data_IF_357467890348
#
_entry.id   IF_357467890348
#
_cell.length_a   1.000
_cell.length_b   1.000
_cell.length_c   1.000
_cell.angle_alpha   90.00
_cell.angle_beta   90.00
_cell.angle_gamma   90.00
#
_symmetry.space_group_name_H-M   'P 1'
#
loop_
_entity.id
_entity.type
_entity.pdbx_description
1 polymer ?
#
# COMPACT_ATOMS: atom_id res chain seq x y z
N UNK A 1 -34.77 9.36 -13.86
CA UNK A 1 -34.14 9.21 -14.84
C UNK A 1 -33.11 8.97 -13.65
N UNK A 2 -33.08 7.08 -13.94
CA UNK A 2 -31.66 6.45 -13.49
C UNK A 2 -30.61 7.14 -14.23
N UNK A 3 -29.61 8.38 -13.27
CA UNK A 3 -28.34 8.66 -14.49
C UNK A 3 -27.50 7.46 -14.46
N UNK A 4 -27.06 7.78 -15.60
CA UNK A 4 -26.32 6.45 -16.43
C UNK A 4 -24.65 6.26 -15.59
N UNK A 5 -24.60 6.39 -14.43
CA UNK A 5 -23.82 6.41 -13.83
C UNK A 5 -23.46 4.79 -13.29
N UNK A 6 -24.11 4.04 -13.71
CA UNK A 6 -24.21 2.73 -13.11
C UNK A 6 -23.73 1.69 -14.67
N UNK A 7 -22.66 2.45 -15.57
CA UNK A 7 -21.94 1.72 -16.36
C UNK A 7 -20.52 2.51 -16.24
N UNK A 8 -20.15 3.46 -15.49
CA UNK A 8 -19.09 4.05 -15.69
C UNK A 8 -17.79 3.68 -14.59
N UNK A 9 -16.93 3.41 -14.56
CA UNK A 9 -16.02 3.08 -13.95
C UNK A 9 -14.83 4.05 -13.63
N UNK A 10 -15.07 4.66 -12.25
CA UNK A 10 -14.22 6.30 -11.73
C UNK A 10 -13.72 5.58 -10.33
N UNK A 11 -13.04 7.16 -9.88
CA UNK A 11 -12.36 7.24 -8.67
C UNK A 11 -12.37 5.26 -8.01
N UNK A 12 -10.96 5.02 -9.02
CA UNK A 12 -10.61 3.59 -8.63
C UNK A 12 -9.02 3.46 -8.58
N UNK A 13 -8.63 3.05 -7.47
CA UNK A 13 -7.10 2.88 -7.44
C UNK A 13 -6.51 2.12 -7.48
N UNK A 14 -5.62 2.09 -8.94
CA UNK A 14 -4.65 1.11 -8.71
C UNK A 14 -3.05 1.51 -8.34
N UNK A 15 -2.59 0.34 -7.03
CA UNK A 15 -1.66 0.85 -6.95
C UNK A 15 -0.29 -0.27 -6.27
N UNK A 16 0.99 -0.13 -6.22
CA UNK A 16 2.28 -1.21 -5.59
C UNK A 16 1.79 -2.21 -6.13
N UNK A 17 1.44 -2.50 -7.59
CA UNK A 17 1.60 -3.41 -8.50
C UNK A 17 3.28 -3.66 -9.23
N UNK A 18 3.78 -5.05 -9.38
CA UNK A 18 4.34 -4.95 -10.86
C UNK A 18 3.92 -5.45 -12.07
N UNK A 19 3.46 -4.68 -12.90
CA UNK A 19 2.97 -5.46 -14.20
C UNK A 19 3.52 -5.60 -15.06
N UNK A 20 4.28 -6.64 -15.80
CA UNK A 20 4.99 -6.95 -16.99
C UNK A 20 4.53 -8.00 -17.88
N UNK A 21 5.24 -7.59 -19.22
CA UNK A 21 5.01 -8.89 -20.39
C UNK A 21 3.40 -9.03 -21.01
N UNK A 22 2.53 -8.10 -20.66
CA UNK A 22 1.35 -8.01 -21.24
C UNK A 22 1.38 -7.39 -22.27
N UNK A 23 0.22 -7.03 -23.13
CA UNK A 23 -0.15 -6.63 -24.20
C UNK A 23 -0.03 -4.65 -23.98
N UNK A 24 -0.66 -4.25 -23.31
CA UNK A 24 -0.59 -3.09 -22.26
C UNK A 24 -0.29 -3.54 -20.84
N UNK A 25 -0.26 -2.94 -19.77
CA UNK A 25 0.56 -2.87 -18.34
C UNK A 25 -1.41 -2.51 -18.15
N UNK A 26 -1.59 -1.46 -17.75
CA UNK A 26 -3.03 -1.06 -17.44
C UNK A 26 -3.71 -0.23 -18.45
N UNK A 27 -5.17 -1.03 -18.32
CA UNK A 27 -5.64 -0.33 -19.67
C UNK A 27 -7.09 0.10 -19.08
N UNK A 28 -7.05 1.92 -19.21
CA UNK A 28 -8.17 2.42 -18.56
C UNK A 28 -9.14 2.50 -19.84
N UNK A 29 -10.60 2.14 -19.85
CA UNK A 29 -11.70 1.95 -21.30
C UNK A 29 -12.62 2.66 -21.03
N UNK A 30 -12.97 4.38 -21.42
CA UNK A 30 -13.88 4.95 -21.25
C UNK A 30 -15.19 5.15 -22.18
N UNK A 31 -15.49 4.20 -23.21
CA UNK A 31 -16.20 4.22 -24.09
C UNK A 31 -17.44 5.58 -24.49
N UNK A 32 -16.91 6.48 -24.80
CA UNK A 32 -18.29 7.75 -25.08
C UNK A 32 -18.94 7.73 -26.26
N UNK A 33 -19.78 6.69 -26.45
CA UNK A 33 -20.37 6.53 -27.33
C UNK A 33 -20.99 7.77 -27.58
N UNK A 34 -21.75 8.36 -26.67
CA UNK A 34 -23.33 9.46 -26.22
C UNK A 34 -23.14 10.62 -25.43
N UNK A 35 -21.98 10.97 -24.77
CA UNK A 35 -21.81 12.28 -23.30
C UNK A 35 -21.43 11.56 -22.60
N UNK A 36 -20.81 12.01 -21.54
CA UNK A 36 -20.37 11.93 -20.33
C UNK A 36 -19.24 10.29 -20.13
N UNK A 37 -18.24 11.18 -19.08
CA UNK A 37 -16.72 10.49 -19.27
C UNK A 37 -16.99 8.83 -18.52
N UNK A 38 -17.04 7.61 -19.38
CA UNK A 38 -16.94 6.27 -18.61
C UNK A 38 -16.13 5.96 -17.46
N UNK A 39 -14.98 6.04 -18.15
CA UNK A 39 -13.76 6.06 -17.06
C UNK A 39 -12.86 7.16 -16.94
N UNK A 40 -12.96 7.91 -15.51
CA UNK A 40 -12.33 9.20 -14.97
C UNK A 40 -11.84 9.06 -13.91
N UNK A 41 -11.24 10.02 -12.89
CA UNK A 41 -11.10 10.20 -11.44
C UNK A 41 -9.98 8.51 -11.45
N UNK A 42 -9.13 7.76 -12.08
CA UNK A 42 -8.92 6.87 -11.26
C UNK A 42 -7.48 7.77 -11.19
N UNK A 43 -6.81 7.05 -10.20
CA UNK A 43 -5.60 6.99 -9.63
C UNK A 43 -4.55 5.71 -9.94
N UNK A 44 -3.52 5.97 -10.32
CA UNK A 44 -2.59 4.80 -10.55
C UNK A 44 -1.36 5.53 -10.16
N UNK A 45 -1.14 4.43 -9.13
CA UNK A 45 0.46 5.18 -8.36
C UNK A 45 1.09 4.12 -7.79
N UNK A 46 2.61 4.27 -7.42
CA UNK A 46 3.40 3.14 -7.02
C UNK A 46 3.54 2.01 -7.79
N UNK A 47 3.38 1.94 -9.16
CA UNK A 47 3.51 0.38 -9.45
C UNK A 47 4.81 0.50 -10.43
N UNK A 48 5.10 -0.55 -10.53
CA UNK A 48 6.23 -1.00 -11.42
C UNK A 48 5.54 -1.94 -12.88
N UNK A 49 5.59 -0.79 -14.04
CA UNK A 49 5.16 -1.32 -15.77
C UNK A 49 6.28 -0.91 -16.28
N UNK A 50 6.63 -2.28 -16.63
CA UNK A 50 7.71 -2.31 -17.37
C UNK A 50 7.46 -3.82 -18.63
N UNK A 51 8.55 -3.55 -20.01
CA UNK A 51 8.77 -4.45 -20.55
C UNK A 51 7.09 -5.60 -21.36
N UNK A 52 6.06 -4.67 -21.43
CA UNK A 52 4.80 -5.13 -21.63
C UNK A 52 5.09 -4.77 -23.63
N UNK A 53 4.50 -5.36 -24.10
CA UNK A 53 4.64 -5.42 -25.95
C UNK A 53 4.19 -4.29 -26.54
N UNK A 54 3.02 -3.67 -26.00
CA UNK A 54 2.08 -2.27 -26.35
C UNK A 54 2.82 -1.26 -25.37
N UNK A 55 1.87 -0.55 -24.71
CA UNK A 55 1.46 0.58 -23.75
C UNK A 55 1.94 0.01 -22.84
N UNK A 56 2.76 1.26 -21.62
CA UNK A 56 2.64 1.37 -20.25
C UNK A 56 1.44 0.88 -19.47
N UNK A 57 0.92 1.92 -19.94
CA UNK A 57 -0.45 2.77 -19.58
C UNK A 57 -1.32 3.06 -20.82
N UNK A 58 -2.53 2.63 -20.96
CA UNK A 58 -3.44 2.77 -22.23
C UNK A 58 -4.79 3.28 -21.67
N UNK A 59 -4.99 4.90 -22.18
CA UNK A 59 -6.04 5.77 -21.54
C UNK A 59 -7.24 5.81 -22.65
N UNK A 60 -8.00 5.12 -22.95
CA UNK A 60 -8.55 4.63 -24.40
C UNK A 60 -10.24 5.22 -24.56
N UNK A 61 -10.31 6.30 -25.44
CA UNK A 61 -11.87 6.49 -26.31
C UNK A 61 -12.92 7.45 -24.93
N UNK A 62 -12.27 7.89 -23.96
CA UNK A 62 -13.28 8.82 -22.92
C UNK A 62 -12.53 8.67 -21.45
N UNK A 63 -11.46 8.06 -21.61
CA UNK A 63 -10.70 7.37 -20.46
C UNK A 63 -10.21 9.12 -19.86
N UNK A 64 -10.84 9.65 -18.45
CA UNK A 64 -9.88 11.29 -18.97
C UNK A 64 -10.12 12.00 -17.06
N UNK A 65 -9.18 12.42 -17.26
CA UNK A 65 -8.84 12.88 -15.71
C UNK A 65 -8.23 11.82 -14.35
N UNK A 66 -7.45 10.99 -15.20
CA UNK A 66 -7.14 10.30 -15.10
C UNK A 66 -5.52 10.45 -14.08
N UNK A 67 -4.89 10.71 -12.94
CA UNK A 67 -3.93 10.75 -12.33
C UNK A 67 -3.41 9.72 -12.11
N UNK A 68 -1.99 9.35 -12.58
CA UNK A 68 -0.75 8.64 -12.37
C UNK A 68 0.75 9.11 -12.00
N UNK A 69 1.17 8.23 -11.34
CA UNK A 69 1.85 9.05 -10.40
C UNK A 69 2.67 8.06 -9.72
N UNK A 70 4.31 8.53 -9.33
CA UNK A 70 5.18 7.99 -8.38
C UNK A 70 5.10 6.33 -9.28
N UNK A 71 4.98 6.09 -10.27
CA UNK A 71 5.33 4.84 -11.09
C UNK A 71 6.52 4.78 -11.48
N UNK A 72 7.09 3.68 -11.60
CA UNK A 72 8.50 3.40 -12.58
C UNK A 72 7.62 2.93 -14.00
N UNK A 73 7.98 3.63 -15.12
CA UNK A 73 7.10 2.76 -16.06
C UNK A 73 8.09 3.21 -17.16
N UNK A 74 8.78 1.79 -17.33
CA UNK A 74 10.22 1.85 -18.17
C UNK A 74 9.63 0.72 -19.20
N UNK A 75 10.67 0.86 -20.50
CA UNK A 75 11.42 -0.43 -21.66
C UNK A 75 10.19 -1.36 -21.80
N UNK A 76 8.85 -0.35 -22.01
CA UNK A 76 7.27 -1.26 -22.76
C UNK A 76 7.62 -0.60 -24.01
N UNK A 77 6.78 -1.04 -24.80
CA UNK A 77 6.60 -0.84 -26.14
C UNK A 77 7.42 -2.35 -26.89
N UNK A 78 7.79 -3.47 -25.82
CA UNK A 78 8.63 -3.88 -26.79
C UNK A 78 8.60 -4.70 -28.17
N UNK A 79 7.33 -4.29 -28.55
CA UNK A 79 7.05 -4.81 -30.02
C UNK A 79 6.48 -3.83 -31.07
N UNK A 80 7.31 -3.80 -32.01
CA UNK A 80 7.62 -2.94 -33.10
C UNK A 80 6.62 -2.70 -33.98
N UNK A 81 5.79 -3.60 -33.91
CA UNK A 81 4.52 -3.71 -34.61
C UNK A 81 3.32 -3.14 -33.86
N UNK A 82 3.24 -2.71 -32.83
CA UNK A 82 2.01 -2.40 -32.13
C UNK A 82 2.31 -1.16 -31.83
N UNK A 83 3.28 -0.28 -31.59
CA UNK A 83 4.32 1.14 -31.22
C UNK A 83 3.51 1.13 -29.77
N UNK A 84 4.19 1.94 -29.35
CA UNK A 84 3.92 2.26 -27.91
C UNK A 84 4.73 3.38 -26.84
N UNK A 85 3.49 3.52 -25.88
CA UNK A 85 4.45 5.19 -25.28
C UNK A 85 4.24 4.21 -23.69
N UNK A 86 4.96 5.02 -22.98
CA UNK A 86 4.91 4.65 -20.99
C UNK A 86 3.54 5.34 -20.90
N UNK A 87 2.83 6.24 -21.45
CA UNK A 87 1.18 6.44 -21.16
C UNK A 87 0.67 7.43 -22.77
N UNK A 88 -0.53 6.10 -22.63
CA UNK A 88 -1.29 6.31 -24.46
C UNK A 88 -2.25 6.83 -24.37
N UNK A 89 -2.96 8.32 -23.95
CA UNK A 89 -4.16 8.60 -24.49
C UNK A 89 -4.51 8.72 -25.70
N UNK A 90 -5.66 8.29 -26.25
CA UNK A 90 -6.22 8.62 -27.33
C UNK A 90 -7.49 8.97 -27.50
N UNK A 91 -8.14 9.32 -28.75
CA UNK A 91 -9.49 10.23 -29.22
C UNK A 91 -10.38 10.59 -27.47
N UNK A 92 -10.40 11.96 -27.50
CA UNK A 92 -11.73 11.84 -26.69
C UNK A 92 -11.50 11.76 -24.58
N UNK A 93 -10.24 11.67 -24.76
CA UNK A 93 -9.19 11.81 -23.38
C UNK A 93 -9.00 13.17 -23.46
N UNK A 94 -9.08 13.76 -22.23
CA UNK A 94 -8.54 14.85 -21.60
C UNK A 94 -8.10 15.28 -19.94
N UNK A 95 -7.26 16.08 -19.73
CA UNK A 95 -7.23 16.20 -18.00
C UNK A 95 -6.62 14.97 -17.44
N UNK A 96 -5.67 14.08 -18.37
CA UNK A 96 -4.78 13.10 -17.48
C UNK A 96 -3.89 13.71 -17.24
N UNK A 97 -3.24 13.44 -16.17
CA UNK A 97 -2.13 13.41 -16.02
C UNK A 97 -0.79 12.07 -15.73
N UNK A 98 0.39 12.35 -15.61
CA UNK A 98 1.48 11.60 -15.92
C UNK A 98 2.60 11.77 -15.38
N UNK A 99 2.55 12.68 -14.17
CA UNK A 99 3.26 13.58 -13.70
C UNK A 99 4.14 12.40 -12.32
N UNK A 100 5.21 13.17 -11.73
CA UNK A 100 5.74 12.19 -10.66
C UNK A 100 6.04 11.09 -11.01
N UNK A 101 6.60 10.49 -12.27
CA UNK A 101 7.07 8.90 -12.75
C UNK A 101 8.33 8.80 -13.03
N UNK A 102 9.06 8.11 -13.01
CA UNK A 102 9.83 7.72 -13.33
C UNK A 102 9.94 6.95 -14.80
N UNK A 103 10.55 7.58 -15.69
CA UNK A 103 10.17 7.16 -17.09
C UNK A 103 11.60 6.26 -17.87
N UNK A 104 12.33 6.09 -17.10
CA UNK A 104 13.62 5.17 -17.13
C UNK A 104 15.36 6.31 -18.16
N UNK A 105 14.81 7.34 -17.95
CA UNK A 105 15.87 8.61 -18.12
C UNK A 105 15.42 9.72 -17.49
N UNK A 106 16.78 10.07 -17.08
CA UNK A 106 17.25 11.51 -16.10
C UNK A 106 16.29 12.65 -16.70
N UNK A 107 16.42 12.66 -18.17
CA UNK A 107 15.97 13.58 -19.64
C UNK A 107 14.64 13.38 -20.03
N UNK A 108 14.06 12.79 -19.26
CA UNK A 108 12.36 12.41 -18.95
C UNK A 108 11.62 11.61 -20.41
N UNK A 109 10.33 11.47 -20.62
CA UNK A 109 9.27 10.55 -21.05
C UNK A 109 10.00 10.90 -22.79
N UNK A 110 10.15 9.71 -23.35
CA UNK A 110 10.88 9.75 -24.73
C UNK A 110 12.37 10.56 -25.62
N UNK A 111 13.18 10.57 -23.96
CA UNK A 111 14.56 10.64 -24.43
C UNK A 111 15.22 9.68 -23.97
N UNK A 112 16.62 9.25 -24.95
CA UNK A 112 17.49 8.54 -24.15
C UNK A 112 16.84 7.19 -24.28
N UNK A 113 15.99 6.91 -25.12
CA UNK A 113 15.13 5.41 -25.26
C UNK A 113 14.18 5.21 -24.49
N UNK A 114 14.27 5.86 -22.92
CA UNK A 114 12.42 5.99 -22.57
C UNK A 114 11.46 6.27 -23.16
N UNK A 115 10.33 5.59 -22.44
CA UNK A 115 9.18 5.36 -23.68
C UNK A 115 8.75 7.00 -23.27
N UNK A 116 8.24 7.39 -25.08
CA UNK A 116 7.42 8.63 -24.66
C UNK A 116 6.09 8.72 -23.98
N UNK A 117 5.36 9.70 -24.46
CA UNK A 117 3.77 10.53 -23.34
C UNK A 117 3.20 10.81 -24.77
N UNK A 118 2.08 10.54 -25.02
CA UNK A 118 1.32 11.36 -25.84
C UNK A 118 0.71 12.59 -25.70
N UNK A 119 0.42 13.15 -26.55
CA UNK A 119 -0.08 14.87 -26.36
C UNK A 119 -1.10 15.21 -25.82
N UNK A 120 -2.02 14.22 -25.44
CA UNK A 120 -3.12 14.39 -24.44
C UNK A 120 -2.88 13.62 -22.75
N UNK A 121 -1.47 13.82 -22.60
CA UNK A 121 -1.29 13.73 -21.32
C UNK A 121 -0.13 14.49 -20.69
N UNK A 122 -0.40 15.15 -19.66
CA UNK A 122 0.46 16.08 -18.78
C UNK A 122 1.52 15.30 -18.32
N UNK A 123 2.91 15.66 -18.42
CA UNK A 123 3.69 14.62 -17.37
C UNK A 123 5.22 14.91 -16.57
N UNK A 124 4.82 16.58 -16.80
CA UNK A 124 5.54 17.19 -15.67
C UNK A 124 5.28 17.77 -15.18
N UNK A 125 5.97 17.32 -13.38
CA UNK A 125 7.22 17.09 -13.83
C UNK A 125 7.68 15.85 -13.74
N UNK A 126 8.38 15.09 -13.84
CA UNK A 126 8.98 14.04 -13.30
C UNK A 126 10.62 13.77 -12.69
N UNK A 127 10.44 12.44 -12.27
CA UNK A 127 11.61 11.90 -11.28
C UNK A 127 12.96 12.01 -12.22
N UNK A 128 13.82 12.17 -11.96
CA UNK A 128 15.24 12.56 -13.01
C UNK A 128 16.03 11.20 -12.30
N UNK A 129 15.88 10.23 -11.15
CA UNK A 129 16.54 9.21 -10.69
C UNK A 129 15.51 8.39 -10.31
N UNK A 130 15.97 7.11 -10.93
CA UNK A 130 15.13 6.07 -11.09
C UNK A 130 14.50 5.74 -9.43
N UNK A 131 15.46 5.64 -7.80
CA UNK A 131 14.78 5.66 -6.91
C UNK A 131 13.75 7.28 -6.48
N UNK A 132 13.36 8.03 -7.41
CA UNK A 132 12.37 8.71 -7.43
C UNK A 132 12.56 10.03 -6.23
N UNK A 133 13.45 10.39 -5.99
CA UNK A 133 13.95 11.58 -4.76
C UNK A 133 14.47 12.87 -5.89
N UNK A 134 14.22 12.73 -6.74
CA UNK A 134 14.28 14.18 -7.53
C UNK A 134 13.64 14.28 -8.52
N UNK A 135 13.14 15.59 -8.52
CA UNK A 135 12.28 15.95 -9.91
C UNK A 135 13.11 16.82 -10.62
N UNK A 136 12.58 17.14 -12.14
CA UNK A 136 12.68 17.42 -13.14
C UNK A 136 12.80 18.92 -12.78
N UNK A 137 12.13 19.67 -12.36
CA UNK A 137 11.93 21.08 -11.69
C UNK A 137 13.03 21.37 -10.44
N UNK A 138 13.26 20.60 -9.97
CA UNK A 138 13.94 20.95 -8.33
C UNK A 138 15.45 21.62 -8.18
N UNK A 139 16.08 22.00 -9.77
CA UNK A 139 17.14 23.01 -9.74
C UNK A 139 16.95 22.83 -11.42
N UNK A 140 17.41 24.70 -11.40
CA UNK A 140 17.37 25.53 -12.00
C UNK A 140 18.09 24.90 -13.52
N UNK A 141 17.99 24.59 -14.62
CA UNK A 141 18.64 24.49 -15.85
C UNK A 141 18.45 23.29 -16.29
N UNK A 142 18.02 23.01 -17.52
CA UNK A 142 18.42 23.42 -19.19
C UNK A 142 17.44 23.58 -19.74
N UNK A 143 16.81 24.71 -20.20
CA UNK A 143 16.18 25.11 -21.56
C UNK A 143 16.28 23.76 -22.28
N UNK A 144 14.88 23.05 -22.70
CA UNK A 144 14.19 22.77 -24.01
C UNK A 144 12.97 23.26 -24.07
N UNK A 145 13.35 24.52 -24.13
CA UNK A 145 11.98 25.37 -25.14
C UNK A 145 12.16 25.41 -26.65
N UNK A 146 11.61 24.26 -27.11
CA UNK A 146 11.37 23.55 -28.38
C UNK A 146 10.36 22.65 -28.39
N UNK A 147 9.17 22.73 -28.58
CA UNK A 147 8.22 23.41 -29.58
C UNK A 147 7.25 23.35 -29.15
N UNK A 148 6.64 24.56 -28.96
CA UNK A 148 5.06 24.37 -29.81
C UNK A 148 4.31 26.21 -29.23
N UNK A 149 5.19 27.25 -29.93
CA UNK A 149 4.54 28.44 -29.96
C UNK A 149 3.29 28.85 -31.02
N UNK A 150 1.91 28.34 -30.38
CA UNK A 150 0.90 28.72 -30.39
C UNK A 150 0.35 29.85 -29.81
N UNK A 151 0.07 31.59 -29.93
CA UNK A 151 -0.75 32.32 -29.05
C UNK A 151 -0.89 32.70 -27.98
N UNK A 152 0.23 33.92 -27.88
CA UNK A 152 0.20 34.65 -26.96
C UNK A 152 -0.90 35.93 -26.64
N UNK A 153 -1.89 35.49 -27.12
CA UNK A 153 -3.07 36.53 -27.10
C UNK A 153 -4.39 36.29 -26.25
N UNK A 154 -4.72 35.30 -25.70
CA UNK A 154 -5.93 34.58 -25.55
C UNK A 154 -5.98 34.43 -24.12
N UNK A 155 -4.81 34.60 -23.14
CA UNK A 155 -4.81 34.22 -22.03
C UNK A 155 -4.68 35.33 -20.48
N UNK A 156 -4.90 36.34 -20.94
CA UNK A 156 -4.98 37.61 -20.05
C UNK A 156 -6.29 37.78 -19.38
N UNK A 157 -7.63 37.09 -19.52
CA UNK A 157 -8.50 36.67 -19.27
C UNK A 157 -9.12 34.97 -19.41
N UNK A 158 -8.89 34.43 -18.36
CA UNK A 158 -8.93 34.73 -16.58
C UNK A 158 -8.23 34.56 -16.00
N UNK A 159 -7.42 35.52 -15.48
CA UNK A 159 -6.68 35.61 -14.20
C UNK A 159 -7.86 36.00 -13.00
N UNK A 160 -8.05 34.61 -12.61
CA UNK A 160 -8.93 34.48 -11.13
C UNK A 160 -8.60 33.25 -10.86
N UNK A 161 -7.66 32.89 -9.59
CA UNK A 161 -8.02 31.96 -9.11
C UNK A 161 -8.76 30.82 -8.77
N UNK A 162 -8.26 29.61 -9.04
CA UNK A 162 -8.70 28.32 -8.21
C UNK A 162 -7.20 27.51 -8.13
N UNK A 163 -6.53 27.84 -7.07
CA UNK A 163 -5.88 26.94 -6.60
C UNK A 163 -6.75 25.89 -6.19
N UNK A 164 -6.21 24.88 -6.83
CA UNK A 164 -6.87 23.17 -6.37
C UNK A 164 -6.70 23.08 -4.99
N UNK A 165 -7.85 23.31 -4.38
CA UNK A 165 -7.74 22.63 -2.91
C UNK A 165 -6.97 21.56 -2.79
N UNK A 166 -6.02 21.34 -2.23
CA UNK A 166 -6.12 20.13 -1.75
C UNK A 166 -6.81 20.20 -0.52
N UNK A 167 -8.05 18.80 -0.92
CA UNK A 167 -8.55 18.69 0.15
C UNK A 167 -7.81 17.82 1.38
N UNK A 168 -7.17 18.36 2.12
CA UNK A 168 -6.22 17.60 3.29
C UNK A 168 -7.05 17.09 4.25
N UNK A 169 -6.72 15.75 5.00
CA UNK A 169 -7.32 14.66 5.15
C UNK A 169 -7.67 15.26 6.33
N UNK A 170 -8.94 14.38 6.60
CA UNK A 170 -9.44 15.28 8.09
C UNK A 170 -8.85 14.48 9.02
N UNK A 171 -7.66 15.56 10.09
CA UNK A 171 -7.34 14.57 11.36
C UNK A 171 -7.62 15.02 12.49
N UNK A 172 -9.19 15.50 12.55
CA UNK A 172 -9.98 15.76 13.93
C UNK A 172 -10.89 14.44 14.30
N UNK A 173 -10.96 13.37 13.60
CA UNK A 173 -10.64 11.57 14.67
C UNK A 173 -9.59 11.38 15.21
N UNK A 174 -8.35 11.79 14.67
CA UNK A 174 -7.16 11.38 15.08
C UNK A 174 -6.96 12.28 16.51
N UNK A 175 -7.65 13.77 16.40
CA UNK A 175 -7.36 14.69 17.33
C UNK A 175 -8.10 14.04 19.01
N UNK A 176 -8.94 13.62 18.22
CA UNK A 176 -10.46 13.34 19.50
C UNK A 176 -9.80 12.22 20.08
N UNK A 177 -9.04 11.02 19.28
CA UNK A 177 -8.22 9.50 20.15
C UNK A 177 -7.39 10.37 21.01
N UNK A 178 -6.75 10.62 20.67
CA UNK A 178 -5.82 11.46 21.29
C UNK A 178 -5.85 11.82 22.40
N UNK A 179 -7.19 12.83 22.53
CA UNK A 179 -7.52 13.53 23.69
C UNK A 179 -8.23 11.99 24.56
N UNK A 180 -8.65 11.07 23.98
CA UNK A 180 -8.80 9.85 24.73
C UNK A 180 -8.11 9.17 25.57
N UNK A 181 -6.90 8.78 24.96
CA UNK A 181 -5.81 8.07 25.00
C UNK A 181 -5.35 8.92 26.46
N UNK A 182 -5.08 10.27 26.21
CA UNK A 182 -4.56 10.62 27.13
C UNK A 182 -5.53 10.86 28.53
N UNK A 183 -7.03 11.42 28.18
CA UNK A 183 -7.59 11.00 29.12
C UNK A 183 -7.82 9.66 30.10
N UNK A 184 -7.50 8.48 29.28
CA UNK A 184 -8.00 6.85 29.92
C UNK A 184 -6.12 7.05 30.53
N UNK A 185 -5.34 7.87 30.77
CA UNK A 185 -3.93 7.55 31.47
C UNK A 185 -4.64 8.50 33.09
N UNK A 186 -5.20 9.28 33.11
CA UNK A 186 -5.37 10.25 34.13
C UNK A 186 -6.20 9.09 35.80
N UNK A 187 -5.03 9.35 36.36
CA UNK A 187 -5.62 8.98 37.66
C UNK A 187 -5.31 7.54 37.78
N UNK A 188 -4.37 6.84 37.13
CA UNK A 188 -3.68 5.31 36.90
C UNK A 188 -2.22 5.68 37.09
N UNK A 189 -2.39 4.69 37.61
CA UNK A 189 -0.61 4.55 38.77
C UNK A 189 0.32 3.38 37.80
N UNK A 190 1.73 3.07 37.29
CA UNK A 190 2.40 2.12 37.46
C UNK A 190 2.96 1.56 38.48
N UNK A 191 2.29 0.25 38.44
CA UNK A 191 2.92 -1.08 40.03
C UNK A 191 3.19 -2.22 39.15
N UNK A 192 3.61 -2.73 39.64
CA UNK A 192 3.88 -4.45 39.57
C UNK A 192 2.80 -5.33 39.77
N UNK A 193 2.10 -4.72 41.11
CA UNK A 193 1.16 -6.10 41.68
C UNK A 193 0.32 -4.51 42.63
N UNK A 194 0.06 -3.45 42.35
CA UNK A 194 -0.98 -2.75 43.49
C UNK A 194 -0.45 -2.87 44.18
N UNK A 195 0.01 -3.28 45.59
CA UNK A 195 0.06 -2.83 46.87
C UNK A 195 1.17 -1.86 47.16
N UNK A 196 1.48 -1.32 46.30
CA UNK A 196 2.31 0.57 46.64
C UNK A 196 1.38 1.36 46.20
N UNK A 197 0.34 1.37 45.66
CA UNK A 197 -0.89 2.06 45.21
C UNK A 197 -2.21 1.97 46.23
N UNK A 198 -2.28 3.73 46.21
CA UNK A 198 -3.29 3.71 47.63
C UNK A 198 -4.84 2.81 46.84
N UNK A 199 -5.28 1.77 47.94
CA UNK A 199 -6.98 1.46 47.68
C UNK A 199 -7.80 2.19 47.17
N UNK A 200 -8.22 1.68 46.26
CA UNK A 200 -9.05 2.28 45.17
C UNK A 200 -9.47 3.50 43.90
N UNK A 201 -7.66 3.51 43.97
CA UNK A 201 -6.98 3.99 42.50
C UNK A 201 -6.38 2.94 41.61
N UNK A 202 -6.49 3.05 40.56
CA UNK A 202 -6.44 2.28 39.26
C UNK A 202 -4.99 2.22 38.82
N UNK A 203 -4.59 0.92 38.60
CA UNK A 203 -2.96 0.92 38.57
C UNK A 203 -2.78 0.09 36.97
N UNK A 204 -1.74 0.31 36.28
CA UNK A 204 -0.92 -0.91 35.03
C UNK A 204 0.13 -1.44 35.34
N UNK A 205 0.59 -2.41 34.58
CA UNK A 205 1.74 -2.44 34.39
C UNK A 205 2.98 -1.71 33.85
N UNK A 206 4.01 -1.46 33.85
CA UNK A 206 4.98 -0.66 33.20
C UNK A 206 4.65 -0.75 31.47
N UNK A 207 4.88 -2.23 31.23
CA UNK A 207 4.62 -2.48 29.69
C UNK A 207 3.16 -1.78 29.23
N UNK A 208 1.94 -1.70 29.94
CA UNK A 208 0.58 -1.34 28.80
C UNK A 208 0.52 0.13 29.21
N UNK A 209 1.45 0.57 30.11
CA UNK A 209 1.84 2.01 30.04
C UNK A 209 2.88 2.66 28.94
N UNK A 210 3.34 1.76 28.67
CA UNK A 210 4.52 1.84 27.96
C UNK A 210 3.84 1.78 26.35
N UNK A 211 3.22 0.73 26.37
CA UNK A 211 2.26 0.53 25.02
C UNK A 211 1.20 1.28 24.55
N UNK A 212 0.59 1.92 25.13
CA UNK A 212 0.23 3.12 25.57
C UNK A 212 0.76 4.42 24.57
N UNK A 213 1.73 4.38 25.59
CA UNK A 213 2.33 5.84 25.66
C UNK A 213 3.65 5.84 23.53
N UNK A 214 3.88 4.23 23.59
CA UNK A 214 3.81 4.02 22.06
C UNK A 214 3.22 4.30 21.09
N UNK A 215 2.22 4.48 21.02
CA UNK A 215 0.47 4.58 20.91
C UNK A 215 0.27 6.02 20.27
N UNK A 216 0.35 6.57 21.31
CA UNK A 216 0.46 7.84 21.44
C UNK A 216 1.11 8.57 20.55
N UNK A 217 2.09 7.89 20.83
CA UNK A 217 3.32 8.93 20.03
C UNK A 217 3.69 8.73 18.05
N UNK A 218 3.08 7.47 18.37
CA UNK A 218 2.86 6.70 16.53
C UNK A 218 1.86 7.72 15.73
N UNK A 219 0.06 7.98 16.69
CA UNK A 219 -0.41 9.02 16.14
C UNK A 219 -0.48 10.61 16.00
N UNK A 220 0.57 11.04 17.08
CA UNK A 220 1.32 12.47 16.99
C UNK A 220 2.24 12.09 15.83
N UNK A 221 2.67 11.49 15.21
CA UNK A 221 3.27 11.35 13.93
C UNK A 221 2.63 11.08 13.10
N UNK A 222 1.27 10.70 12.87
CA UNK A 222 0.91 10.75 11.91
C UNK A 222 -0.44 11.68 11.87
N UNK A 223 -0.57 12.55 12.60
CA UNK A 223 -1.01 13.57 12.79
C UNK A 223 -0.13 14.74 12.03
N UNK A 224 0.67 14.68 12.00
CA UNK A 224 1.94 15.65 11.32
C UNK A 224 2.33 14.83 9.60
N UNK A 225 2.40 13.83 9.58
CA UNK A 225 2.73 13.43 8.28
C UNK A 225 1.54 12.35 7.67
N UNK A 226 0.60 12.14 7.93
CA UNK A 226 -0.78 11.71 7.21
C UNK A 226 -0.85 12.70 5.56
N UNK A 227 -0.58 11.97 4.54
CA UNK A 227 -0.99 12.24 3.74
C UNK A 227 -2.28 11.77 2.78
N UNK A 228 -3.11 10.98 3.53
CA UNK A 228 -4.39 10.39 2.97
C UNK A 228 -5.43 10.48 4.06
N UNK A 229 -6.67 10.30 4.10
CA UNK A 229 -7.44 9.92 4.97
C UNK A 229 -7.45 8.47 5.80
N UNK A 230 -6.60 7.56 4.58
CA UNK A 230 -6.40 6.09 5.17
C UNK A 230 -5.46 6.10 6.38
N UNK A 231 -4.06 7.00 6.29
CA UNK A 231 -3.14 7.21 6.92
C UNK A 231 -3.85 7.66 8.10
N UNK A 232 -4.74 8.21 8.45
CA UNK A 232 -5.82 8.77 9.82
C UNK A 232 -6.36 8.15 9.99
N UNK A 233 -7.03 7.12 9.06
CA UNK A 233 -8.34 5.97 10.00
C UNK A 233 -7.66 5.00 11.10
N UNK A 234 -6.42 4.22 10.01
CA UNK A 234 -5.64 3.84 10.74
C UNK A 234 -4.58 3.95 11.80
N UNK A 235 -4.27 4.94 11.49
CA UNK A 235 -3.62 5.73 12.93
C UNK A 235 -4.86 5.37 14.21
N UNK A 236 -6.16 6.07 13.62
CA UNK A 236 -7.14 5.71 14.89
C UNK A 236 -7.24 4.71 15.53
N UNK A 237 -7.57 3.56 14.24
CA UNK A 237 -7.96 2.38 14.58
C UNK A 237 -7.08 1.44 15.79
N UNK A 238 -5.77 1.72 15.52
CA UNK A 238 -4.57 1.36 16.40
C UNK A 238 -4.17 2.31 17.70
N UNK A 239 -4.85 3.08 17.98
CA UNK A 239 -4.75 4.34 18.98
C UNK A 239 -6.32 3.74 19.57
N UNK A 240 -7.17 3.78 19.19
CA UNK A 240 -8.50 2.97 19.69
C UNK A 240 -8.52 1.51 20.30
N UNK A 241 -7.39 0.47 19.81
CA UNK A 241 -7.18 -0.82 20.07
C UNK A 241 -6.43 -0.76 20.80
N UNK A 242 -5.53 0.36 21.55
CA UNK A 242 -4.52 0.19 22.23
C UNK A 242 -4.88 0.64 23.75
N UNK A 243 -6.05 1.94 23.46
CA UNK A 243 -6.92 2.22 24.41
C UNK A 243 -7.60 1.52 25.09
N UNK A 244 -8.10 0.23 24.31
CA UNK A 244 -8.91 -0.57 24.50
C UNK A 244 -8.50 -1.98 25.86
N UNK A 245 -6.67 -2.23 25.06
CA UNK A 245 -6.12 -2.97 26.02
C UNK A 245 -5.60 -2.34 27.13
N UNK A 246 -5.12 -1.19 27.24
CA UNK A 246 -4.87 -0.41 28.67
C UNK A 246 -5.86 -0.28 29.55
N UNK A 247 -7.27 0.02 28.79
CA UNK A 247 -8.51 0.08 29.88
C UNK A 247 -8.58 -1.56 30.35
N UNK A 248 -8.21 -2.46 29.85
CA UNK A 248 -8.56 -3.88 29.89
C UNK A 248 -7.41 -4.20 30.93
N UNK A 249 -6.20 -3.67 30.94
CA UNK A 249 -5.23 -4.11 31.83
C UNK A 249 -5.25 -3.12 32.80
N UNK A 250 -6.25 -2.11 33.25
CA UNK A 250 -6.26 -1.61 34.53
C UNK A 250 -7.15 -2.07 35.71
N UNK A 251 -6.36 -2.22 36.72
CA UNK A 251 -6.34 -3.14 38.19
C UNK A 251 -6.50 -2.02 38.99
N UNK A 252 -7.85 -2.72 40.09
CA UNK A 252 -8.06 -1.57 41.03
C UNK A 252 -7.62 -1.69 42.15
N UNK A 253 -6.34 -1.25 42.93
CA UNK A 253 -5.46 -1.18 44.27
C UNK A 253 -6.94 -1.81 45.27
N UNK A 254 -6.45 -2.43 46.07
CA UNK A 254 -7.09 -3.11 47.52
C UNK A 254 -6.41 -2.77 48.88
N UNK A 255 -7.23 -2.24 50.16
CA UNK A 255 -6.57 -2.06 50.44
C UNK A 255 -5.92 -3.36 51.66
N UNK A 256 -4.61 -3.22 52.03
CA UNK A 256 -3.67 -4.37 52.83
C UNK A 256 -5.40 -4.72 53.80
N UNK A 257 -5.88 -3.81 54.66
CA UNK A 257 -6.98 -4.41 56.02
C UNK A 257 -8.03 -5.12 55.27
N UNK A 258 -8.77 -4.75 53.78
CA UNK A 258 -9.38 -5.65 53.40
C UNK A 258 -9.36 -6.90 52.85
N UNK A 259 -8.08 -7.22 52.30
CA UNK A 259 -7.27 -8.39 51.75
C UNK A 259 -7.26 -9.79 53.46
N UNK A 260 -6.88 -8.64 54.71
CA UNK A 260 -7.30 -9.56 56.03
C UNK A 260 -8.87 -9.91 56.40
N UNK A 261 -10.16 -9.12 55.66
CA UNK A 261 -11.43 -9.59 55.85
C UNK A 261 -11.66 -10.86 54.61
N UNK A 262 -11.13 -10.86 54.07
CA UNK A 262 -11.14 -11.90 53.25
C UNK A 262 -10.57 -12.88 53.15
N UNK A 263 -9.48 -12.67 54.50
CA UNK A 263 -8.65 -13.49 54.75
C UNK A 263 -9.03 -14.90 55.94
N UNK A 264 -10.15 -14.52 56.38
CA UNK A 264 -10.63 -14.96 57.44
C UNK A 264 -11.57 -16.02 56.79
N UNK A 265 -11.94 -16.91 56.14
CA UNK A 265 -12.43 -17.31 55.21
C UNK A 265 -12.67 -18.26 53.60
N UNK A 266 -10.85 -19.02 53.96
CA UNK A 266 -11.05 -20.25 53.51
C UNK A 266 -9.34 -20.82 54.01
N UNK A 267 -9.23 -21.71 54.77
CA UNK A 267 -7.99 -22.28 55.31
C UNK A 267 -7.54 -23.12 54.37
N UNK A 268 -5.83 -22.81 53.77
CA UNK A 268 -5.47 -23.68 52.69
C UNK A 268 -5.33 -25.39 53.05
N UNK A 269 -6.18 -25.81 52.70
CA UNK A 269 -5.62 -27.63 53.09
C UNK A 269 -4.72 -28.20 52.33
N UNK A 270 -3.67 -28.02 53.15
CA UNK A 270 -2.25 -28.78 52.73
C UNK A 270 -2.56 -29.93 52.32
N UNK A 271 -1.70 -30.43 51.36
CA UNK A 271 -1.25 -32.14 51.46
C UNK A 271 -1.76 -33.14 51.67
N UNK A 272 -2.15 -34.02 50.67
CA UNK A 272 -1.74 -35.46 50.76
C UNK A 272 -1.34 -36.14 49.73
N UNK A 273 0.16 -36.34 49.42
CA UNK A 273 0.87 -37.65 48.62
C UNK A 273 1.58 -38.52 49.94
N UNK A 274 1.59 -39.93 49.55
CA UNK A 274 0.90 -40.93 48.71
C UNK A 274 1.04 -41.77 49.25
N UNK A 275 0.23 -43.25 48.34
CA UNK A 275 0.56 -44.44 48.41
C UNK A 275 0.34 -45.78 47.10
N UNK A 276 1.21 -46.07 46.38
CA UNK A 276 1.26 -47.06 45.67
C UNK A 276 0.68 -48.68 45.38
N UNK A 277 0.89 -48.88 44.03
CA UNK A 277 0.89 -50.03 43.43
C UNK A 277 -0.75 -50.40 43.17
N UNK A 278 -1.05 -50.86 41.95
CA UNK A 278 -0.52 -51.97 40.76
C UNK A 278 -0.60 -52.43 39.65
N UNK A 279 0.02 -52.77 38.72
CA UNK A 279 0.63 -52.66 37.41
C UNK A 279 -0.36 -53.48 36.26
N UNK A 280 -0.37 -52.87 35.33
CA UNK A 280 -1.06 -52.88 34.20
C UNK A 280 -1.66 -53.86 33.11
N UNK A 281 -2.72 -53.78 32.35
CA UNK A 281 -2.29 -54.40 30.39
C UNK A 281 -3.19 -53.69 29.82
N UNK A 282 -2.48 -53.08 28.96
CA UNK A 282 -2.33 -52.73 27.24
C UNK A 282 -3.57 -52.31 26.57
N UNK A 283 -3.44 -51.89 25.73
CA UNK A 283 -3.71 -51.89 24.43
C UNK A 283 -4.20 -50.34 23.86
N UNK A 284 -3.90 -49.50 23.01
CA UNK A 284 -2.41 -49.08 21.85
C UNK A 284 -2.45 -48.16 21.43
N UNK A 285 -1.35 -47.83 20.95
CA UNK A 285 -1.24 -46.23 20.83
C UNK A 285 -1.53 -45.19 19.64
N UNK A 286 -1.36 -43.59 19.53
CA UNK A 286 -0.74 -43.24 18.30
C UNK A 286 0.15 -42.52 18.80
N UNK A 287 1.06 -42.49 17.67
CA UNK A 287 2.54 -42.25 18.09
C UNK A 287 2.55 -40.98 16.79
N UNK A 288 3.38 -39.97 17.84
CA UNK A 288 3.55 -38.82 17.42
C UNK A 288 4.70 -38.61 16.10
N UNK A 289 4.45 -37.04 16.01
CA UNK A 289 5.34 -36.23 14.57
C UNK A 289 7.00 -36.75 15.36
N UNK A 290 7.71 -36.31 13.96
CA UNK A 290 8.97 -35.44 14.43
C UNK A 290 9.45 -35.29 13.00
N UNK A 291 9.65 -33.88 12.50
CA UNK A 291 10.18 -32.78 11.44
C UNK A 291 11.60 -33.42 11.29
N UNK A 292 12.49 -32.63 10.86
CA UNK A 292 12.62 -32.44 9.07
C UNK A 292 14.01 -32.76 8.48
N UNK A 293 14.35 -32.23 7.62
CA UNK A 293 15.30 -32.74 5.99
C UNK A 293 15.56 -31.28 5.76
N UNK A 294 17.03 -30.88 5.84
CA UNK A 294 17.98 -30.72 4.87
C UNK A 294 18.84 -31.46 3.71
N UNK A 295 19.04 -30.74 3.28
CA UNK A 295 19.86 -30.75 1.89
C UNK A 295 20.88 -32.62 1.65
N UNK A 296 21.14 -32.95 0.42
CA UNK A 296 21.84 -32.49 -0.26
C UNK A 296 22.05 -33.16 -2.01
N UNK A 297 22.58 -32.48 -2.75
CA UNK A 297 22.31 -33.55 -4.04
C UNK A 297 24.44 -33.75 -4.12
N UNK A 298 24.68 -35.10 -5.06
CA UNK A 298 24.49 -34.76 -6.49
C UNK A 298 24.69 -35.81 -7.62
N UNK A 299 24.51 -35.53 -8.67
CA UNK A 299 24.77 -36.04 -9.60
C UNK A 299 24.91 -37.70 -10.38
N UNK A 300 24.86 -37.68 -11.34
CA UNK A 300 25.39 -38.69 -12.74
C UNK A 300 24.65 -40.51 -13.17
N UNK A 301 24.60 -40.52 -14.24
CA UNK A 301 24.99 -41.35 -15.29
C UNK A 301 24.11 -42.66 -16.00
N UNK A 302 23.87 -42.04 -17.32
CA UNK A 302 23.82 -43.20 -18.60
C UNK A 302 22.63 -43.90 -18.22
N UNK A 303 21.67 -44.19 -19.29
CA UNK A 303 22.07 -44.44 -21.06
C UNK A 303 20.85 -44.66 -21.52
N UNK A 304 20.83 -44.07 -23.03
CA UNK A 304 20.05 -44.33 -24.05
C UNK A 304 19.23 -45.34 -24.29
N UNK A 305 18.37 -44.94 -25.19
CA UNK A 305 17.96 -45.68 -26.59
C UNK A 305 17.02 -44.63 -27.24
N UNK A 306 17.40 -44.61 -28.73
CA UNK A 306 17.14 -44.00 -29.92
C UNK A 306 16.61 -44.52 -30.75
N UNK A 307 15.72 -43.60 -31.54
CA UNK A 307 14.75 -44.20 -32.68
C UNK A 307 13.54 -43.84 -32.57
N UNK A 308 13.44 -42.88 -33.96
CA UNK A 308 12.58 -42.10 -35.05
C UNK A 308 13.31 -41.29 -35.82
N UNK A 309 13.60 -42.22 -37.11
CA UNK A 309 13.94 -41.11 -38.61
C UNK A 309 13.33 -39.75 -38.91
N UNK A 310 13.72 -39.27 -39.55
CA UNK A 310 13.19 -37.96 -40.77
C UNK A 310 12.81 -38.25 -41.66
N UNK A 311 11.69 -37.44 -42.03
CA UNK A 311 11.19 -37.59 -43.54
C UNK A 311 11.70 -36.15 -43.98
N UNK A 312 12.21 -36.13 -45.50
CA UNK A 312 12.48 -35.27 -46.32
C UNK A 312 11.87 -35.07 -47.27
N UNK A 313 12.10 -33.97 -47.40
CA UNK A 313 11.17 -33.28 -49.59
C UNK A 313 10.59 -32.05 -48.95
N UNK A 314 10.94 -31.33 -50.11
CA UNK A 314 11.62 -30.84 -51.13
C UNK A 314 11.80 -28.96 -51.54
N UNK A 315 12.77 -28.97 -51.59
CA UNK A 315 13.69 -28.00 -53.07
C UNK A 315 12.87 -27.95 -53.65
N UNK A 316 12.71 -26.08 -53.80
CA UNK A 316 13.35 -25.66 -55.25
C UNK A 316 12.22 -24.04 -55.33
N UNK A 317 13.04 -22.95 -55.56
CA UNK A 317 14.32 -22.44 -56.12
C UNK A 317 13.82 -21.28 -56.55
N UNK A 318 15.48 -20.36 -56.61
CA UNK A 318 15.53 -18.98 -57.06
C UNK A 318 15.10 -17.59 -56.33
#
# INVERSE_FOLDING_TARGET
AATDESRATFNNTIENNTITNHWNGIYLYGYTGKSDKYNYNNTIRGNTISLNAGNGIYLYDGASNNTIEQNKIVNNATDPARGGFGVHATQRTEGNTATHNWWGSANGPGQDGANGVSDNVTYDPWYTDEEMTTLSNAEGGTDNLDTFNINSEALEKEASTDEEEIDEPDITPLEDVIEAAIAAKEGVVVSVEGTDVPAGTYWVTQEDMDALDAAIAAAETARETAETQEDVDDAVADLEAAIVAFNDAKQEAVDEEEIEEAGEGEEPAEGEEPEEDEEPAKGEEPAEDDEPIEDEAPVEGEKLEEDVEPVEGEELEE
#
